data_IF_680204848592
#
_entry.id   IF_680204848592
#
_cell.length_a   1.000
_cell.length_b   1.000
_cell.length_c   1.000
_cell.angle_alpha   90.00
_cell.angle_beta   90.00
_cell.angle_gamma   90.00
#
_symmetry.space_group_name_H-M   'P 1'
#
loop_
_entity.id
_entity.type
_entity.pdbx_description
1 polymer ?
#
# COMPACT_ATOMS: atom_id res chain seq x y z
N UNK A 1 7.54 -14.97 10.69
CA UNK A 1 7.52 -13.63 10.09
C UNK A 1 7.95 -13.85 8.94
N UNK A 2 7.10 -13.42 7.55
CA UNK A 2 7.23 -13.43 6.17
C UNK A 2 7.33 -12.14 5.84
N UNK A 3 8.18 -11.79 5.16
CA UNK A 3 9.21 -10.75 4.31
C UNK A 3 8.40 -10.05 2.79
N UNK A 4 7.72 -9.18 2.40
CA UNK A 4 7.36 -8.87 1.38
C UNK A 4 8.21 -7.61 0.87
N UNK A 5 9.08 -7.68 -0.04
CA UNK A 5 9.94 -6.61 -0.65
C UNK A 5 9.41 -6.18 -2.10
N UNK A 6 9.28 -5.19 -2.17
CA UNK A 6 8.51 -4.59 -3.40
C UNK A 6 10.34 -3.64 -4.64
N UNK A 7 10.54 -3.93 -5.42
CA UNK A 7 11.67 -3.84 -6.22
C UNK A 7 11.69 -3.08 -7.23
N UNK A 8 12.73 -2.40 -7.16
CA UNK A 8 12.45 -1.02 -8.69
C UNK A 8 12.70 -1.45 -9.92
N UNK A 9 13.38 -2.57 -10.30
CA UNK A 9 13.93 -3.33 -11.23
C UNK A 9 13.76 -4.80 -10.73
N UNK A 10 12.64 -5.24 -11.28
CA UNK A 10 12.19 -6.55 -11.97
C UNK A 10 11.13 -7.48 -10.86
N UNK A 11 11.00 -8.70 -10.50
CA UNK A 11 9.71 -8.89 -9.43
C UNK A 11 10.05 -8.77 -8.52
N UNK A 12 8.92 -8.52 -7.48
CA UNK A 12 9.08 -8.48 -5.94
C UNK A 12 9.18 -9.61 -5.71
N UNK A 13 9.24 -9.80 -4.19
CA UNK A 13 9.65 -10.89 -3.19
C UNK A 13 8.74 -11.07 -2.27
N UNK A 14 8.76 -11.86 -2.00
CA UNK A 14 7.55 -12.79 -0.85
C UNK A 14 8.57 -13.77 -0.32
N UNK A 15 9.24 -13.41 0.68
CA UNK A 15 10.39 -14.49 1.48
C UNK A 15 9.34 -14.85 2.62
N UNK A 16 9.33 -16.51 2.53
CA UNK A 16 8.73 -17.13 3.56
C UNK A 16 9.77 -17.74 4.19
N UNK A 17 9.24 -17.53 5.52
CA UNK A 17 10.19 -17.70 7.06
C UNK A 17 10.03 -19.21 7.25
N UNK A 18 11.42 -19.94 6.92
CA UNK A 18 10.93 -21.56 7.65
C UNK A 18 11.84 -21.74 8.65
N UNK A 19 12.03 -21.22 9.45
CA UNK A 19 12.37 -21.53 11.15
C UNK A 19 13.78 -20.52 10.88
N UNK A 20 13.67 -19.80 10.30
CA UNK A 20 14.78 -18.79 10.30
C UNK A 20 15.67 -18.47 8.48
N UNK A 21 15.35 -19.87 7.81
CA UNK A 21 15.64 -19.82 6.67
C UNK A 21 14.14 -19.09 5.38
N UNK A 22 14.62 -18.08 4.78
CA UNK A 22 13.92 -17.57 3.81
C UNK A 22 13.80 -18.56 2.18
N UNK A 23 12.76 -18.50 2.06
CA UNK A 23 12.73 -19.16 0.73
C UNK A 23 11.37 -18.32 -0.05
N UNK A 24 11.98 -17.69 -1.35
CA UNK A 24 11.07 -16.74 -2.07
C UNK A 24 9.88 -17.50 -2.54
N UNK A 25 8.60 -16.98 -2.68
CA UNK A 25 6.92 -17.61 -3.10
C UNK A 25 6.42 -16.59 -3.67
N UNK A 26 7.19 -15.49 -4.18
CA UNK A 26 6.25 -14.21 -5.15
C UNK A 26 5.67 -15.08 -6.36
N UNK A 27 6.38 -15.66 -7.25
CA UNK A 27 5.88 -16.33 -7.93
C UNK A 27 4.94 -16.99 -7.73
N UNK A 28 5.00 -17.95 -6.46
CA UNK A 28 3.86 -18.93 -6.24
C UNK A 28 2.66 -18.52 -5.94
N UNK A 29 2.51 -16.91 -5.26
CA UNK A 29 1.96 -16.60 -4.78
C UNK A 29 0.65 -15.20 -5.28
N UNK A 30 1.34 -15.43 -6.35
CA UNK A 30 0.99 -13.97 -7.79
C UNK A 30 1.00 -12.55 -7.14
N UNK A 31 2.39 -11.95 -6.61
CA UNK A 31 2.69 -11.07 -5.88
C UNK A 31 3.98 -10.31 -6.71
N UNK A 32 4.65 -11.19 -7.47
CA UNK A 32 5.48 -10.49 -8.38
C UNK A 32 5.50 -9.17 -9.06
N UNK A 33 4.69 -8.82 -9.30
CA UNK A 33 4.31 -7.68 -10.58
C UNK A 33 5.62 -7.19 -11.48
N UNK A 34 5.93 -8.35 -12.11
CA UNK A 34 7.71 -8.14 -12.68
C UNK A 34 7.66 -7.02 -13.39
N UNK A 35 6.59 -6.19 -13.61
CA UNK A 35 7.33 -4.40 -14.91
C UNK A 35 6.66 -3.38 -14.18
N UNK A 36 6.90 -3.47 -12.71
CA UNK A 36 6.31 -2.46 -12.11
C UNK A 36 7.69 -2.08 -11.75
N UNK A 37 7.42 -0.70 -10.90
CA UNK A 37 8.99 -0.28 -10.51
C UNK A 37 8.24 -0.12 -8.90
N UNK A 38 8.41 -1.17 -7.96
CA UNK A 38 8.08 -0.83 -6.82
C UNK A 38 8.91 0.09 -5.58
N UNK A 39 8.21 1.18 -4.95
CA UNK A 39 8.55 2.03 -4.24
C UNK A 39 7.74 1.75 -2.64
N UNK A 40 7.01 2.05 -2.96
CA UNK A 40 6.40 2.19 -1.05
C UNK A 40 5.20 0.84 -0.89
N UNK A 41 5.86 -0.23 0.22
CA UNK A 41 4.96 -0.81 0.49
C UNK A 41 4.13 -0.88 2.08
N UNK A 42 2.86 -1.21 2.34
CA UNK A 42 1.92 -1.50 3.74
C UNK A 42 1.58 -2.09 3.60
N UNK A 43 0.84 -2.66 4.90
CA UNK A 43 -0.12 -4.13 5.07
C UNK A 43 -1.29 -3.24 5.37
N UNK A 44 -2.56 -3.64 4.89
CA UNK A 44 -3.58 -3.76 5.53
C UNK A 44 -4.68 -4.90 5.56
N UNK A 45 -5.70 -4.47 5.92
CA UNK A 45 -6.56 -5.87 6.24
C UNK A 45 -8.07 -5.10 5.48
N UNK A 46 -7.92 -4.96 3.71
CA UNK A 46 -8.38 -4.51 3.01
C UNK A 46 -9.58 -4.44 3.13
N UNK A 47 -10.15 -6.20 3.26
CA UNK A 47 -11.31 -6.57 3.38
C UNK A 47 -12.18 -7.01 4.70
N UNK A 48 -11.45 -6.18 5.89
CA UNK A 48 -11.51 -6.55 7.26
C UNK A 48 -12.07 -7.83 7.63
N UNK A 49 -10.99 -9.02 7.43
CA UNK A 49 -11.01 -10.22 7.42
C UNK A 49 -10.54 -10.44 8.46
N UNK A 50 -9.36 -9.83 9.45
CA UNK A 50 -8.25 -10.09 10.61
C UNK A 50 -7.61 -10.92 9.63
N UNK A 51 -7.28 -10.78 7.94
CA UNK A 51 -5.84 -11.27 7.60
C UNK A 51 -5.28 -9.98 7.21
N UNK A 52 -3.91 -9.99 6.41
CA UNK A 52 -2.89 -8.63 5.91
C UNK A 52 -2.90 -8.85 4.90
N UNK A 53 -3.55 -8.00 4.06
CA UNK A 53 -3.28 -8.01 2.55
C UNK A 53 -1.81 -6.72 2.70
N UNK A 54 -1.19 -7.10 1.08
CA UNK A 54 -0.10 -6.63 0.80
C UNK A 54 -0.29 -4.85 -0.25
N UNK A 55 -0.43 -3.75 -0.10
CA UNK A 55 -0.62 -2.90 -0.77
C UNK A 55 1.22 -2.18 -1.16
N UNK A 56 1.32 -2.50 -2.34
CA UNK A 56 2.56 -2.22 -3.41
C UNK A 56 2.48 -0.67 -3.95
N UNK A 57 2.82 0.16 -4.14
CA UNK A 57 2.83 1.33 -4.58
C UNK A 57 4.35 1.51 -5.95
N UNK A 58 3.68 1.92 -7.12
CA UNK A 58 4.86 1.93 -8.28
C UNK A 58 4.93 3.35 -8.56
N UNK A 59 6.75 3.60 -8.76
CA UNK A 59 6.87 4.97 -9.45
C UNK A 59 6.31 4.64 -11.05
N UNK A 60 5.87 6.02 -11.65
CA UNK A 60 4.73 5.38 -12.62
C UNK A 60 4.13 4.62 -13.12
N UNK A 61 3.95 3.41 -12.58
CA UNK A 61 3.42 2.49 -12.84
C UNK A 61 1.72 2.39 -12.04
N UNK A 62 1.29 1.29 -12.76
CA UNK A 62 0.26 0.79 -11.83
C UNK A 62 -0.17 0.09 -10.29
N UNK A 63 0.12 0.82 -9.57
CA UNK A 63 -0.26 0.89 -7.99
C UNK A 63 -1.01 -0.51 -7.66
N UNK A 64 -0.91 -1.37 -6.37
CA UNK A 64 -1.34 -2.88 -6.32
C UNK A 64 -2.28 -3.07 -5.64
N UNK A 65 -2.99 -3.82 -4.45
CA UNK A 65 -3.67 -3.92 -3.68
C UNK A 65 -4.07 -5.64 -4.04
N UNK A 66 -2.78 -6.50 -3.35
CA UNK A 66 -3.07 -8.07 -3.31
C UNK A 66 -3.75 -8.53 -2.13
N UNK A 67 -4.50 -8.84 -2.53
CA UNK A 67 -5.67 -9.20 -1.31
C UNK A 67 -5.49 -11.32 -1.46
N UNK A 68 -5.03 -11.43 0.18
CA UNK A 68 -4.71 -12.48 0.46
C UNK A 68 -6.42 -13.90 0.40
N UNK A 69 -5.51 -14.74 -0.54
CA UNK A 69 -6.71 -15.65 -0.92
C UNK A 69 -5.70 -17.25 0.02
N UNK A 70 -6.78 -18.67 -0.10
CA UNK A 70 -6.15 -19.39 0.64
C UNK A 70 -4.99 -19.95 0.02
N UNK A 71 -4.44 -19.67 -1.35
CA UNK A 71 -3.37 -20.52 -1.49
C UNK A 71 -2.65 -19.02 -2.64
N UNK A 72 -2.76 -18.55 -2.79
CA UNK A 72 -2.40 -17.08 -3.58
C UNK A 72 -2.81 -15.41 -3.20
N UNK A 73 -2.37 -14.23 -3.84
CA UNK A 73 -3.02 -13.24 -3.84
C UNK A 73 -4.22 -12.76 -4.79
N UNK A 74 -4.74 -12.34 -4.50
CA UNK A 74 -5.71 -11.73 -5.99
C UNK A 74 -5.69 -9.79 -5.91
N UNK A 75 -5.01 -9.19 -7.07
CA UNK A 75 -4.79 -8.10 -7.51
C UNK A 75 -6.22 -7.17 -7.25
N UNK A 76 -6.72 -7.04 -6.09
CA UNK A 76 -8.25 -6.21 -6.12
C UNK A 76 -7.90 -4.05 -6.28
N UNK A 77 -7.27 -3.88 -7.15
CA UNK A 77 -6.65 -2.63 -6.73
C UNK A 77 -7.98 -1.87 -8.56
N UNK A 78 -8.25 -0.76 -7.60
CA UNK A 78 -9.44 -0.43 -8.22
C UNK A 78 -8.74 0.68 -9.50
N UNK A 79 -9.65 0.81 -10.97
CA UNK A 79 -9.02 1.91 -11.65
C UNK A 79 -8.32 3.22 -11.11
N UNK A 80 -8.90 3.99 -10.24
CA UNK A 80 -9.02 4.78 -9.58
C UNK A 80 -7.21 4.59 -9.23
N UNK A 81 -7.44 3.60 -8.10
CA UNK A 81 -5.77 3.08 -7.20
C UNK A 81 -4.73 2.86 -8.10
N UNK A 82 -5.13 2.54 -9.43
CA UNK A 82 -4.02 2.34 -10.14
C UNK A 82 -3.44 3.21 -11.16
N UNK A 83 -4.29 3.97 -11.12
CA UNK A 83 -3.59 5.34 -11.73
C UNK A 83 -2.09 5.78 -11.05
N UNK A 84 -1.34 5.48 -12.38
CA UNK A 84 0.04 5.99 -11.79
C UNK A 84 0.59 7.06 -11.66
N UNK A 85 1.56 7.23 -10.48
CA UNK A 85 1.96 8.61 -10.04
C UNK A 85 3.48 8.27 -9.92
N UNK A 86 3.99 9.62 -8.80
CA UNK A 86 5.64 9.51 -8.81
C UNK A 86 5.47 8.95 -7.01
N UNK A 87 5.22 7.92 -6.77
CA UNK A 87 5.41 7.70 -5.35
C UNK A 87 6.54 7.37 -4.91
N UNK A 88 6.40 7.54 -3.36
CA UNK A 88 7.48 7.15 -2.60
C UNK A 88 7.09 6.50 -1.39
N UNK A 89 5.95 6.98 -0.86
CA UNK A 89 5.77 5.97 0.54
C UNK A 89 4.53 6.04 0.30
N UNK A 90 3.49 4.77 0.40
CA UNK A 90 2.14 4.57 1.24
C UNK A 90 2.36 4.24 2.15
N UNK A 91 0.97 4.75 3.05
CA UNK A 91 0.73 4.79 4.14
C UNK A 91 -0.65 3.83 4.50
N UNK A 92 -1.00 2.77 4.97
CA UNK A 92 -1.92 2.16 5.69
C UNK A 92 -2.26 2.77 7.16
N UNK A 93 -3.25 3.25 7.62
CA UNK A 93 -3.61 3.78 9.01
C UNK A 93 -4.98 4.27 8.99
N UNK A 94 -5.92 4.08 9.94
CA UNK A 94 -7.02 4.81 10.88
C UNK A 94 -6.49 6.12 11.05
N UNK A 95 -7.33 6.72 9.92
CA UNK A 95 -6.83 8.40 9.74
C UNK A 95 -8.26 9.09 10.91
N UNK A 96 -8.71 8.63 10.61
CA UNK A 96 -10.38 9.36 11.20
C UNK A 96 -10.98 8.58 12.38
N UNK A 97 -10.50 7.41 12.93
CA UNK A 97 -10.89 6.70 14.00
C UNK A 97 -12.12 6.35 13.52
N UNK A 98 -12.72 5.82 12.52
CA UNK A 98 -13.80 4.98 12.13
C UNK A 98 -13.40 3.56 12.36
N UNK A 99 -12.32 3.07 12.61
CA UNK A 99 -11.97 1.96 12.83
C UNK A 99 -11.73 1.11 11.49
N UNK A 100 -11.21 1.59 10.34
CA UNK A 100 -10.83 1.03 8.98
C UNK A 100 -9.33 2.12 8.61
N UNK A 101 -8.81 1.04 8.11
CA UNK A 101 -7.57 2.54 7.26
C UNK A 101 -8.01 2.88 6.29
N UNK A 102 -6.81 3.64 6.09
CA UNK A 102 -6.90 4.78 5.04
C UNK A 102 -5.46 4.35 4.07
N UNK A 103 -5.27 4.36 2.82
CA UNK A 103 -4.22 4.76 2.26
C UNK A 103 -3.94 5.61 1.84
N UNK A 104 -3.18 6.34 2.73
CA UNK A 104 -2.09 7.31 1.72
C UNK A 104 -1.35 7.08 1.31
N UNK A 105 -1.05 7.86 -0.13
CA UNK A 105 0.13 7.72 -1.10
C UNK A 105 0.77 9.14 -1.59
N UNK A 106 2.37 9.16 -0.57
CA UNK A 106 2.91 10.65 -0.59
C UNK A 106 3.50 10.45 -2.03
N UNK A 107 3.31 11.17 -2.68
CA UNK A 107 4.27 11.69 -3.99
C UNK A 107 5.39 12.46 -3.97
N UNK A 108 5.93 12.45 -5.03
CA UNK A 108 7.22 13.55 -5.53
C UNK A 108 6.62 14.71 -6.64
N UNK A 109 6.28 15.56 -6.54
CA UNK A 109 6.11 17.07 -7.43
C UNK A 109 4.98 16.23 -8.29
N UNK A 110 3.34 15.72 -7.12
CA UNK A 110 2.46 15.76 -7.53
C UNK A 110 1.84 15.95 -6.25
N UNK A 111 0.04 16.16 -6.52
CA UNK A 111 -0.28 15.88 -5.34
C UNK A 111 -0.52 14.60 -4.67
N UNK A 112 -0.51 14.92 -2.95
CA UNK A 112 -0.83 13.20 -2.44
C UNK A 112 -1.65 12.77 -3.04
N UNK A 113 -2.52 11.66 -2.45
CA UNK A 113 -3.66 11.19 -2.47
C UNK A 113 -4.00 10.17 -1.62
N UNK A 114 -5.37 10.41 -0.66
CA UNK A 114 -5.50 8.93 0.11
C UNK A 114 -7.00 8.70 -0.19
N UNK A 115 -6.90 7.66 0.11
CA UNK A 115 -8.25 6.41 -0.18
C UNK A 115 -9.07 6.12 0.93
N UNK A 116 -10.04 5.66 0.99
CA UNK A 116 -10.88 5.12 1.83
C UNK A 116 -11.22 3.75 1.65
N UNK A 117 -10.95 3.16 2.38
CA UNK A 117 -11.55 1.80 2.04
C UNK A 117 -13.31 1.44 2.57
N UNK A 118 -14.20 1.75 1.58
CA UNK A 118 -15.27 1.61 1.57
C UNK A 118 -16.01 0.34 1.89
N UNK A 119 -17.12 -0.21 1.53
CA UNK A 119 -17.55 -1.80 1.84
C UNK A 119 -17.07 -2.91 0.58
N UNK A 120 -16.56 -3.71 1.05
CA UNK A 120 -16.11 -5.09 0.27
C UNK A 120 -15.08 -5.26 -0.59
N UNK A 121 -14.31 -3.95 0.13
CA UNK A 121 -12.42 -3.55 -0.49
C UNK A 121 -12.71 -2.67 -1.69
N UNK A 122 -13.92 -1.60 -1.51
CA UNK A 122 -14.20 -0.82 -2.52
C UNK A 122 -13.04 0.43 -2.05
N UNK A 123 -12.87 1.54 -3.32
CA UNK A 123 -11.66 2.54 -2.15
C UNK A 123 -12.46 3.93 -3.42
N UNK A 124 -13.00 4.82 -2.38
CA UNK A 124 -12.92 6.08 -2.67
C UNK A 124 -11.80 7.00 -2.68
N UNK A 125 -11.32 7.44 -3.51
CA UNK A 125 -10.78 9.21 -3.04
C UNK A 125 -11.33 10.08 -2.66
N UNK A 126 -10.13 10.31 -1.20
CA UNK A 126 -10.90 11.60 -0.20
C UNK A 126 -10.26 13.06 -1.17
N UNK A 127 -11.28 14.10 -0.93
CA UNK A 127 -10.14 15.10 -1.64
C UNK A 127 -9.46 15.38 -0.31
N UNK A 128 -7.94 16.05 -0.36
CA UNK A 128 -7.57 16.15 0.88
C UNK A 128 -7.90 17.83 1.15
N UNK A 129 -7.63 18.15 2.01
CA UNK A 129 -7.07 19.89 2.05
C UNK A 129 -5.37 20.07 1.36
N UNK A 130 -5.64 21.58 1.17
CA UNK A 130 -4.29 22.43 0.57
C UNK A 130 -3.15 22.30 1.12
N UNK A 131 -3.47 21.86 2.36
CA UNK A 131 -1.88 21.46 3.05
C UNK A 131 -1.36 19.95 2.02
N UNK A 132 -2.40 19.39 2.69
CA UNK A 132 -1.86 18.04 2.15
C UNK A 132 -2.01 17.25 0.93
N UNK A 133 -2.21 18.40 0.05
CA UNK A 133 -2.25 18.51 -1.30
C UNK A 133 -0.97 18.79 -2.65
N UNK A 134 -0.26 19.21 -1.44
CA UNK A 134 0.87 20.00 -1.63
C UNK A 134 1.83 19.34 -2.31
N UNK A 135 2.13 19.96 -3.54
CA UNK A 135 3.75 19.12 -4.74
C UNK A 135 4.87 19.27 -4.05
N UNK A 136 5.50 18.63 -2.94
CA UNK A 136 6.47 18.40 -2.74
C UNK A 136 7.46 17.97 -3.02
N UNK A 137 8.70 17.56 -2.74
CA UNK A 137 9.82 17.02 -3.40
C UNK A 137 10.06 15.67 -1.94
N UNK A 138 8.88 15.70 -1.01
CA UNK A 138 8.81 14.65 0.17
C UNK A 138 9.03 12.98 -0.51
N UNK A 139 10.30 12.73 0.28
CA UNK A 139 10.47 11.03 -0.48
C UNK A 139 10.21 9.89 0.95
N UNK A 140 9.69 10.44 1.88
CA UNK A 140 9.22 9.71 2.93
C UNK A 140 7.95 10.13 3.59
N UNK A 141 6.99 9.47 4.22
CA UNK A 141 6.10 9.81 5.20
C UNK A 141 6.43 8.78 6.45
N UNK A 142 5.89 9.03 7.63
CA UNK A 142 5.01 8.47 8.61
C UNK A 142 3.79 9.11 9.34
N UNK A 143 3.29 7.91 9.79
CA UNK A 143 2.38 8.95 10.66
C UNK A 143 2.49 7.74 12.51
N UNK A 144 1.75 9.24 12.88
CA UNK A 144 1.84 8.78 14.64
C UNK A 144 0.61 9.80 15.42
N UNK A 145 0.28 9.29 16.14
CA UNK A 145 -0.11 10.29 17.57
C UNK A 145 1.13 11.57 17.76
N UNK A 146 1.56 12.37 17.64
CA UNK A 146 1.97 13.27 17.82
C UNK A 146 1.88 13.71 19.35
N UNK A 147 0.73 14.03 19.61
CA UNK A 147 0.32 15.10 20.93
C UNK A 147 -0.43 14.11 22.19
N UNK A 148 -0.84 12.74 21.91
CA UNK A 148 -1.00 11.96 22.78
C UNK A 148 -2.48 11.29 22.68
N UNK A 149 -3.31 12.28 21.80
CA UNK A 149 -4.41 12.48 22.37
C UNK A 149 -5.34 11.08 21.64
N UNK A 150 -4.74 10.11 20.98
CA UNK A 150 -5.48 9.07 20.68
C UNK A 150 -5.45 9.19 19.27
N UNK A 151 -5.49 10.30 18.33
CA UNK A 151 -6.06 10.27 17.02
C UNK A 151 -4.64 10.49 16.44
N UNK A 152 -4.45 10.34 14.93
CA UNK A 152 -3.23 9.57 14.36
C UNK A 152 -3.25 11.00 13.29
#
# INVERSE_FOLDING_TARGET
MDIFAANERGPNFLYKNLNGNFKDIATEKNVQDTFQNGRGTALTDFLYRGELDIITSNWEGYHRIFVKQKESFLDMSSLDFRSPSRIRTVISADFDNDGYDEIFLNNIGQPNKLFRIIDEGNLEEIKLDAALEAQGLGTGAAVADIDGDGIL
#
